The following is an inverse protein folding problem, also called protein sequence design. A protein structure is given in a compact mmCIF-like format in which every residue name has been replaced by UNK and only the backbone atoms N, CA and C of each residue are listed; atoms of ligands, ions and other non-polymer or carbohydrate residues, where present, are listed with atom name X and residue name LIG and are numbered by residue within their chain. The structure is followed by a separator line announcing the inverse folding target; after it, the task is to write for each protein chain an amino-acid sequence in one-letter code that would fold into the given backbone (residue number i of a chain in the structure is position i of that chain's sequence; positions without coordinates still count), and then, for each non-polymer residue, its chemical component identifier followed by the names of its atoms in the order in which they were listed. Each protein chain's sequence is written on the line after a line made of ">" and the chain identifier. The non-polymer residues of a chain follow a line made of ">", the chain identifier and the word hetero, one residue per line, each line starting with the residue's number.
data_IF_246145321125
#
_entry.id   IF_246145321125
#
_cell.length_a   1.000
_cell.length_b   1.000
_cell.length_c   1.000
_cell.angle_alpha   90.00
_cell.angle_beta   90.00
_cell.angle_gamma   90.00
#
_symmetry.space_group_name_H-M   'P 1'
#
loop_
_entity.id
_entity.type
_entity.pdbx_description
1 polymer ?
#
# COMPACT_ATOMS: atom_id res chain seq x y z
N UNK A 1 -5.73 -3.08 -24.08
CA UNK A 1 -4.26 -3.63 -23.83
C UNK A 1 -3.52 -1.64 -24.82
N UNK A 2 -2.34 -1.24 -23.25
CA UNK A 2 -1.69 -0.18 -23.96
C UNK A 2 -0.61 -0.41 -24.21
N UNK A 3 -0.34 -1.46 -25.45
CA UNK A 3 1.04 -2.08 -25.79
C UNK A 3 2.26 -0.52 -26.07
N UNK A 4 3.20 -0.72 -24.75
CA UNK A 4 3.59 0.29 -24.39
C UNK A 4 3.86 1.21 -23.53
N UNK A 5 4.90 1.66 -23.12
CA UNK A 5 5.02 2.06 -21.53
C UNK A 5 3.49 1.77 -20.71
N UNK A 6 3.45 1.00 -19.46
CA UNK A 6 2.68 0.41 -18.84
C UNK A 6 2.64 1.73 -17.74
N UNK A 7 1.02 2.33 -18.00
CA UNK A 7 0.48 3.21 -17.05
C UNK A 7 -0.97 2.54 -16.90
N UNK A 8 -1.05 1.27 -16.44
CA UNK A 8 -2.21 0.16 -16.01
C UNK A 8 -3.12 1.32 -15.18
N UNK A 9 -4.08 1.76 -15.68
CA UNK A 9 -5.03 2.93 -14.91
C UNK A 9 -5.18 2.87 -13.16
N UNK A 10 -4.86 3.83 -12.40
CA UNK A 10 -5.39 4.50 -11.80
C UNK A 10 -6.60 5.06 -11.79
N UNK A 11 -6.85 5.56 -12.74
CA UNK A 11 -7.93 5.91 -13.89
C UNK A 11 -8.56 6.33 -14.92
N UNK A 12 -9.31 5.36 -15.32
CA UNK A 12 -9.40 5.38 -16.71
C UNK A 12 -9.80 6.53 -17.30
N UNK A 13 -9.88 7.66 -16.67
CA UNK A 13 -9.93 9.05 -17.02
C UNK A 13 -8.11 9.86 -17.25
N UNK A 14 -7.62 9.37 -15.95
CA UNK A 14 -6.41 9.70 -16.25
C UNK A 14 -5.59 9.16 -17.35
N UNK A 15 -5.36 8.20 -17.61
CA UNK A 15 -4.51 7.73 -18.66
C UNK A 15 -5.17 8.47 -20.55
N UNK A 16 -6.64 8.06 -19.96
CA UNK A 16 -7.42 9.18 -21.07
C UNK A 16 -7.24 10.21 -21.52
N UNK A 17 -6.48 11.00 -20.20
CA UNK A 17 -6.38 12.19 -20.47
C UNK A 17 -5.03 12.91 -20.83
N UNK A 18 -4.21 12.02 -20.35
CA UNK A 18 -2.64 11.89 -20.58
C UNK A 18 -2.71 11.61 -22.17
N UNK A 19 -2.97 10.80 -22.72
CA UNK A 19 -3.02 10.14 -23.96
C UNK A 19 -3.57 11.25 -24.86
N UNK A 20 -4.74 11.93 -24.72
CA UNK A 20 -5.05 13.06 -25.28
C UNK A 20 -4.61 14.09 -25.27
N UNK A 21 -3.56 14.32 -24.41
CA UNK A 21 -2.59 15.68 -23.97
C UNK A 21 -1.61 15.97 -24.87
N UNK A 22 -1.02 14.33 -25.32
CA UNK A 22 0.04 14.22 -26.02
C UNK A 22 1.02 14.12 -25.26
N UNK A 23 1.22 14.04 -23.83
CA UNK A 23 2.44 14.29 -23.40
C UNK A 23 2.98 13.04 -22.61
N UNK A 24 2.63 12.03 -23.44
CA UNK A 24 3.75 10.95 -23.01
C UNK A 24 3.56 9.71 -24.10
N UNK A 25 4.74 9.48 -24.81
CA UNK A 25 4.69 8.33 -25.76
C UNK A 25 3.95 8.75 -27.28
N UNK A 26 4.79 7.71 -27.90
CA UNK A 26 3.66 7.42 -29.36
C UNK A 26 1.57 7.30 -28.68
N UNK A 27 1.03 8.10 -29.58
CA UNK A 27 -0.29 7.39 -29.47
C UNK A 27 -0.46 5.64 -29.39
N UNK A 28 -1.55 4.66 -28.51
CA UNK A 28 -1.68 3.86 -28.63
C UNK A 28 -2.47 3.28 -29.43
N UNK A 29 -2.19 2.47 -30.20
CA UNK A 29 -2.83 1.75 -31.94
C UNK A 29 -3.74 0.54 -31.34
N UNK A 30 -4.14 0.55 -29.98
CA UNK A 30 -5.15 -0.43 -30.13
C UNK A 30 -5.39 -0.17 -28.19
N UNK A 31 -6.91 -0.35 -27.33
CA UNK A 31 -7.08 -0.66 -26.64
C UNK A 31 -7.88 -1.54 -26.36
N UNK A 32 -7.18 -2.29 -25.30
CA UNK A 32 -8.27 -3.84 -25.23
C UNK A 32 -8.72 -3.53 -23.61
N UNK A 33 -9.90 -3.78 -23.06
CA UNK A 33 -10.38 -3.71 -21.82
C UNK A 33 -10.46 -4.65 -21.36
N UNK A 34 -9.99 -4.57 -19.95
CA UNK A 34 -9.96 -5.79 -19.15
C UNK A 34 -10.85 -5.99 -18.48
N UNK A 35 -12.00 -4.86 -18.10
CA UNK A 35 -13.67 -4.94 -17.31
C UNK A 35 -14.04 -5.88 -17.73
N UNK A 36 -14.52 -7.20 -19.08
CA UNK A 36 -14.73 -8.20 -18.87
C UNK A 36 -14.68 -9.38 -18.45
N UNK A 37 -13.54 -9.51 -17.82
CA UNK A 37 -12.46 -10.95 -17.28
C UNK A 37 -12.94 -10.60 -16.14
N UNK A 38 -13.56 -11.98 -15.52
CA UNK A 38 -14.44 -11.89 -14.04
C UNK A 38 -13.26 -12.69 -12.86
N UNK A 39 -12.50 -13.04 -13.32
CA UNK A 39 -11.29 -13.29 -12.50
C UNK A 39 -10.45 -12.40 -12.27
N UNK A 40 -10.41 -11.12 -12.98
CA UNK A 40 -9.68 -9.99 -12.27
C UNK A 40 -11.02 -9.06 -11.06
N UNK A 41 -11.99 -9.46 -11.20
CA UNK A 41 -12.98 -8.84 -10.07
C UNK A 41 -12.82 -9.49 -8.82
N UNK A 42 -12.66 -10.35 -8.53
CA UNK A 42 -13.01 -11.35 -7.27
C UNK A 42 -11.92 -11.05 -6.09
N UNK A 43 -12.43 -11.05 -4.97
CA UNK A 43 -11.11 -10.89 -4.11
C UNK A 43 -11.81 -12.50 -3.12
N UNK A 44 -11.13 -13.18 -2.16
CA UNK A 44 -11.53 -13.93 -1.09
C UNK A 44 -10.02 -14.30 -0.72
N UNK A 45 -10.41 -15.77 -0.39
CA UNK A 45 -9.09 -16.58 0.55
C UNK A 45 -8.82 -17.59 -0.51
N UNK A 46 -7.48 -17.94 -0.48
CA UNK A 46 -7.57 -19.08 -1.46
C UNK A 46 -7.06 -20.40 -0.58
N UNK A 47 -6.68 -21.52 -1.13
CA UNK A 47 -6.70 -22.89 -0.32
C UNK A 47 -5.49 -22.83 0.86
N UNK A 48 -4.92 -22.11 1.01
CA UNK A 48 -3.34 -21.67 1.96
C UNK A 48 -4.10 -20.65 2.87
N UNK A 49 -5.08 -20.27 2.85
CA UNK A 49 -5.37 -18.99 3.71
C UNK A 49 -4.61 -17.85 3.28
N UNK A 50 -4.27 -17.29 2.21
CA UNK A 50 -3.96 -16.10 1.84
C UNK A 50 -5.27 -15.39 1.18
N UNK A 51 -5.07 -14.34 1.19
CA UNK A 51 -5.73 -12.98 0.46
C UNK A 51 -5.31 -13.14 -1.11
N UNK A 52 -6.53 -13.14 -1.76
CA UNK A 52 -6.19 -12.74 -3.02
C UNK A 52 -7.20 -11.91 -3.77
N UNK A 53 -6.60 -10.89 -4.15
CA UNK A 53 -6.78 -9.46 -4.46
C UNK A 53 -6.86 -9.20 -5.90
N UNK A 54 -8.14 -9.76 -6.80
CA UNK A 54 -7.82 -9.39 -8.51
C UNK A 54 -7.64 -7.71 -8.65
N UNK A 55 -6.35 -8.19 -9.56
CA UNK A 55 -6.40 -7.00 -10.15
C UNK A 55 -7.53 -5.60 -10.76
N UNK A 56 -8.59 -5.83 -11.48
CA UNK A 56 -9.70 -5.41 -11.65
C UNK A 56 -10.74 -5.08 -10.14
N UNK A 57 -10.50 -5.36 -9.22
CA UNK A 57 -11.00 -4.97 -8.04
C UNK A 57 -11.04 -3.24 -7.62
N UNK A 58 -12.54 -2.51 -7.95
CA UNK A 58 -12.55 -0.91 -7.28
C UNK A 58 -12.10 -1.09 -6.40
N UNK A 59 -11.61 0.36 -6.20
CA UNK A 59 -11.21 1.05 -4.82
C UNK A 59 -12.09 0.97 -4.12
N UNK A 60 -13.54 1.48 -4.41
CA UNK A 60 -14.46 1.25 -3.86
C UNK A 60 -15.27 -0.08 -3.26
N UNK A 61 -14.38 -0.92 -3.81
CA UNK A 61 -15.50 -2.43 -3.08
C UNK A 61 -14.50 -2.68 -2.09
N UNK A 62 -13.22 -2.44 -2.11
CA UNK A 62 -12.17 -2.91 -1.67
C UNK A 62 -12.46 -1.94 -0.16
N UNK A 63 -12.67 -0.34 -0.06
CA UNK A 63 -12.83 0.26 1.09
C UNK A 63 -14.05 -0.27 1.77
N UNK A 64 -15.30 -0.64 1.15
CA UNK A 64 -15.90 -0.90 1.66
C UNK A 64 -16.44 -2.47 2.24
N UNK A 65 -15.28 -3.05 2.29
CA UNK A 65 -15.36 -4.90 2.52
C UNK A 65 -15.57 -4.83 3.94
N UNK A 66 -16.00 -5.79 4.76
CA UNK A 66 -16.28 -5.82 6.08
C UNK A 66 -14.70 -5.97 6.69
N UNK A 67 -14.48 -5.41 7.96
CA UNK A 67 -13.30 -5.41 8.98
C UNK A 67 -13.07 -7.01 9.13
N UNK A 68 -14.12 -7.64 8.98
CA UNK A 68 -13.85 -9.23 9.46
C UNK A 68 -12.83 -10.19 8.57
N UNK A 69 -12.98 -9.70 7.10
CA UNK A 69 -12.61 -10.50 6.04
C UNK A 69 -10.99 -9.82 5.64
N UNK A 70 -10.94 -8.53 6.24
CA UNK A 70 -9.47 -7.61 5.60
C UNK A 70 -8.62 -7.03 6.89
N UNK A 71 -7.40 -6.84 6.34
CA UNK A 71 -6.34 -5.67 6.92
C UNK A 71 -6.88 -4.49 6.80
N UNK A 72 -7.01 -4.22 8.19
CA UNK A 72 -7.46 -2.51 8.19
C UNK A 72 -6.92 -1.31 7.36
N UNK A 73 -5.43 -2.23 7.32
CA UNK A 73 -4.49 -1.12 6.24
C UNK A 73 -4.68 -0.85 4.81
N UNK A 74 -5.09 -2.39 4.85
CA UNK A 74 -5.38 -1.98 2.97
C UNK A 74 -6.65 -1.12 2.80
N UNK A 75 -7.84 -1.44 4.00
CA UNK A 75 -9.24 -1.07 3.48
C UNK A 75 -9.15 0.52 3.70
N UNK A 76 -8.40 1.27 5.17
CA UNK A 76 -7.93 2.68 4.84
C UNK A 76 -7.38 3.23 3.98
N UNK A 77 -6.25 2.75 3.64
CA UNK A 77 -5.25 2.94 2.34
C UNK A 77 -6.28 3.23 1.11
N UNK A 78 -6.97 2.13 0.59
CA UNK A 78 -8.03 2.18 -0.18
C UNK A 78 -9.06 3.39 -0.24
N UNK A 79 -9.63 3.50 1.60
CA UNK A 79 -10.78 4.64 1.07
C UNK A 79 -10.13 6.18 1.06
N UNK A 80 -8.40 6.36 1.70
CA UNK A 80 -7.81 7.42 1.72
C UNK A 80 -7.54 8.07 -0.14
N UNK A 81 -7.59 6.88 -1.07
CA UNK A 81 -7.26 7.73 -2.30
C UNK A 81 -8.95 8.24 -2.61
N UNK A 82 -8.33 9.28 -3.44
CA UNK A 82 -9.15 10.42 -4.25
C UNK A 82 -10.73 10.49 -3.46
N UNK A 83 -11.73 11.01 -4.24
CA UNK A 83 -13.32 10.90 -3.86
C UNK A 83 -13.92 9.64 -4.55
N UNK A 84 -15.07 9.31 -3.83
CA UNK A 84 -15.69 8.40 -4.14
C UNK A 84 -16.44 8.07 -5.69
N UNK A 85 -16.48 8.76 -6.72
CA UNK A 85 -16.77 8.78 -8.11
C UNK A 85 -15.50 8.11 -8.84
N UNK A 86 -14.32 8.24 -8.41
CA UNK A 86 -12.68 8.43 -8.76
C UNK A 86 -12.54 6.21 -7.82
N UNK A 87 -12.81 6.06 -6.72
CA UNK A 87 -12.63 5.15 -6.00
C UNK A 87 -13.83 3.72 -6.59
N UNK A 88 -15.09 4.22 -7.46
CA UNK A 88 -15.81 3.40 -7.86
C UNK A 88 -15.21 2.66 -9.56
N UNK A 89 -14.53 3.21 -10.11
CA UNK A 89 -13.37 3.34 -11.15
C UNK A 89 -12.02 2.52 -11.33
N UNK A 90 -11.45 3.37 -10.05
CA UNK A 90 -10.10 3.27 -9.94
C UNK A 90 -9.80 1.67 -9.51
N UNK A 91 -9.20 1.06 -9.52
CA UNK A 91 -8.99 -0.25 -10.00
C UNK A 91 -7.40 -0.68 -9.01
N UNK A 92 -7.07 -1.93 -8.25
CA UNK A 92 -6.11 -2.12 -7.14
C UNK A 92 -4.93 -1.60 -8.10
N UNK A 93 -5.27 -2.77 -9.30
CA UNK A 93 -3.85 -3.29 -10.29
C UNK A 93 -3.39 -1.69 -10.94
N UNK A 94 -4.65 -0.94 -11.05
CA UNK A 94 -4.14 0.51 -11.85
C UNK A 94 -3.41 1.00 -10.71
N UNK A 95 -3.85 1.37 -9.77
CA UNK A 95 -3.27 1.90 -8.46
C UNK A 95 -1.40 1.65 -8.47
N UNK A 96 -1.56 0.23 -8.54
CA UNK A 96 0.08 -0.51 -8.38
C UNK A 96 1.00 -0.23 -9.50
N UNK A 97 0.51 -0.34 -10.61
CA UNK A 97 0.88 -0.14 -11.74
C UNK A 97 1.14 0.99 -12.16
N UNK A 98 0.40 2.06 -12.14
CA UNK A 98 0.93 3.73 -11.97
C UNK A 98 2.23 4.12 -11.47
N UNK A 99 2.40 2.81 -10.39
CA UNK A 99 4.29 3.62 -9.79
C UNK A 99 4.01 4.80 -9.19
N UNK A 100 3.14 5.48 -8.83
CA UNK A 100 3.40 6.38 -8.38
C UNK A 100 4.11 6.52 -6.82
N UNK A 101 4.94 7.10 -6.48
CA UNK A 101 5.83 7.36 -5.48
C UNK A 101 4.99 7.86 -3.81
N UNK A 102 3.26 8.27 -4.25
CA UNK A 102 2.39 8.61 -2.95
C UNK A 102 0.96 7.87 -3.63
N UNK A 103 1.33 6.59 -4.27
CA UNK A 103 0.54 5.82 -3.72
C UNK A 103 -0.12 5.30 -2.38
N UNK A 104 -1.26 5.71 -1.86
CA UNK A 104 -1.56 5.08 -0.73
C UNK A 104 -1.96 3.72 -0.21
N UNK A 105 -2.61 2.90 -1.74
CA UNK A 105 -2.47 1.36 -1.48
C UNK A 105 -1.29 0.73 -1.90
N UNK A 106 -0.32 1.12 -2.29
CA UNK A 106 0.69 0.03 -2.81
C UNK A 106 2.26 0.52 -1.51
N UNK A 107 1.71 1.37 -0.40
CA UNK A 107 2.45 1.23 0.73
C UNK A 107 1.49 0.20 1.52
N UNK A 108 0.07 0.38 1.72
CA UNK A 108 -0.59 -1.15 2.22
C UNK A 108 -0.35 -2.33 2.07
N UNK A 109 -0.21 -1.97 0.87
CA UNK A 109 0.31 -3.81 0.37
C UNK A 109 1.58 -4.11 0.21
N UNK A 110 2.47 -3.19 0.71
CA UNK A 110 4.05 -3.77 0.52
C UNK A 110 4.02 -4.20 2.03
N UNK A 111 3.63 -3.36 3.19
CA UNK A 111 3.35 -3.71 4.52
C UNK A 111 2.81 -4.84 5.03
N UNK A 112 2.00 -5.60 3.65
CA UNK A 112 1.34 -6.75 4.03
C UNK A 112 1.98 -8.04 3.41
N UNK A 113 3.65 -7.30 2.87
CA UNK A 113 4.22 -8.42 2.14
C UNK A 113 3.20 -9.26 0.92
N UNK A 114 2.60 -8.53 -0.12
CA UNK A 114 2.21 -9.12 -0.89
C UNK A 114 2.90 -9.39 -2.12
N UNK A 115 2.87 -10.18 -2.82
CA UNK A 115 3.41 -10.72 -4.53
C UNK A 115 2.33 -10.22 -5.14
N UNK A 116 2.80 -9.58 -6.31
CA UNK A 116 2.07 -9.45 -7.84
C UNK A 116 1.78 -10.57 -8.36
N UNK A 117 0.95 -10.90 -8.67
CA UNK A 117 0.84 -12.51 -9.69
C UNK A 117 0.39 -11.97 -10.95
N UNK A 118 1.18 -12.40 -11.84
CA UNK A 118 1.76 -11.57 -13.05
C UNK A 118 0.77 -12.75 -14.41
N UNK A 119 0.06 -12.86 -15.23
CA UNK A 119 -0.04 -13.73 -16.59
C UNK A 119 1.13 -13.18 -17.67
N UNK A 120 2.07 -14.37 -17.97
CA UNK A 120 3.06 -13.43 -18.75
C UNK A 120 2.10 -13.84 -20.55
N UNK A 121 2.47 -13.51 -21.59
CA UNK A 121 2.32 -13.95 -22.59
C UNK A 121 2.27 -15.80 -22.74
N UNK A 122 1.42 -16.87 -23.41
CA UNK A 122 1.02 -17.88 -23.00
C UNK A 122 0.66 -18.25 -22.09
N UNK A 123 0.11 -17.20 -21.27
CA UNK A 123 -0.75 -18.09 -20.00
C UNK A 123 0.00 -18.76 -19.23
N UNK A 124 1.23 -18.19 -19.08
CA UNK A 124 2.24 -18.64 -17.58
C UNK A 124 1.67 -17.60 -16.81
N UNK A 125 2.27 -18.22 -15.36
CA UNK A 125 2.00 -17.64 -13.77
C UNK A 125 3.87 -16.99 -13.66
N UNK A 126 3.53 -15.75 -13.31
CA UNK A 126 5.01 -15.73 -12.62
C UNK A 126 4.54 -14.42 -11.04
N UNK A 127 5.60 -14.53 -10.47
CA UNK A 127 5.07 -14.04 -9.14
C UNK A 127 6.19 -12.82 -8.51
N UNK A 128 6.19 -11.86 -8.30
CA UNK A 128 6.86 -10.70 -7.72
C UNK A 128 6.52 -10.31 -6.48
N UNK A 129 7.54 -10.29 -5.52
CA UNK A 129 7.09 -9.64 -4.28
C UNK A 129 7.13 -8.15 -4.37
N UNK A 130 6.17 -7.23 -4.09
CA UNK A 130 6.28 -6.30 -4.17
C UNK A 130 7.07 -4.96 -4.04
N UNK A 131 8.02 -5.82 -3.24
CA UNK A 131 9.36 -5.13 -2.24
C UNK A 131 10.39 -4.69 -3.65
N UNK A 132 10.07 -5.80 -4.76
CA UNK A 132 10.57 -5.71 -6.56
C UNK A 132 9.99 -5.37 -7.34
N UNK A 133 8.46 -5.12 -6.96
CA UNK A 133 7.79 -4.58 -8.47
C UNK A 133 8.05 -3.17 -8.94
N UNK A 134 8.14 -2.01 -7.62
CA UNK A 134 8.28 -0.59 -8.09
C UNK A 134 10.01 -0.42 -8.88
N UNK A 135 10.63 -0.05 -9.94
CA UNK A 135 11.82 0.30 -10.47
C UNK A 135 12.12 1.82 -10.51
N UNK A 136 11.26 2.50 -10.04
CA UNK A 136 10.97 3.99 -9.90
C UNK A 136 9.83 4.81 -10.41
N UNK A 137 9.41 5.99 -9.74
CA UNK A 137 8.30 6.48 -10.29
C UNK A 137 7.84 6.49 -11.68
N UNK A 138 6.63 5.74 -12.00
CA UNK A 138 5.72 5.56 -12.96
C UNK A 138 6.86 4.27 -14.32
N UNK A 139 7.07 3.57 -12.53
CA UNK A 139 7.76 2.15 -13.94
C UNK A 139 8.06 0.82 -12.79
N UNK A 140 7.40 0.03 -13.45
CA UNK A 140 7.31 -1.22 -12.71
C UNK A 140 8.18 -2.77 -13.32
N UNK A 141 8.24 -3.68 -12.51
CA UNK A 141 8.78 -4.31 -13.00
C UNK A 141 8.22 -5.68 -14.08
N UNK A 142 6.56 -4.71 -14.34
CA UNK A 142 5.56 -5.54 -15.73
C UNK A 142 6.72 -6.07 -16.83
N UNK A 143 6.49 -7.19 -17.28
CA UNK A 143 7.24 -7.42 -18.80
C UNK A 143 6.07 -7.02 -19.80
N UNK A 144 6.75 -6.58 -20.54
CA UNK A 144 5.83 -6.07 -21.81
C UNK A 144 4.99 -7.71 -22.21
N UNK A 145 3.83 -7.23 -22.77
CA UNK A 145 2.74 -7.61 -22.61
C UNK A 145 2.08 -9.11 -21.46
N UNK A 146 2.61 -8.52 -20.49
CA UNK A 146 2.05 -9.07 -19.15
C UNK A 146 1.21 -8.75 -18.59
N UNK A 147 0.31 -9.04 -17.89
CA UNK A 147 -1.14 -8.70 -17.32
C UNK A 147 -0.31 -8.53 -15.52
N UNK A 148 -0.95 -7.78 -15.20
CA UNK A 148 -0.99 -8.30 -13.59
C UNK A 148 -2.19 -8.54 -13.20
N UNK A 149 -2.08 -10.11 -12.44
CA UNK A 149 -3.66 -10.43 -12.40
C UNK A 149 -4.22 -10.73 -11.26
N UNK A 150 -3.64 -10.56 -9.80
CA UNK A 150 -4.10 -10.59 -8.73
C UNK A 150 -2.96 -10.14 -7.84
N UNK A 151 -2.89 -9.95 -6.21
CA UNK A 151 -2.22 -9.86 -5.36
C UNK A 151 -2.52 -11.01 -4.65
N UNK A 152 -1.51 -11.75 -4.08
CA UNK A 152 -1.33 -12.39 -3.06
C UNK A 152 -0.82 -11.91 -2.01
N UNK A 153 -1.44 -12.17 -0.60
CA UNK A 153 -1.38 -11.85 0.43
C UNK A 153 -0.98 -12.62 1.55
N UNK A 154 -0.15 -12.49 2.28
CA UNK A 154 -0.15 -13.97 3.40
C UNK A 154 -0.92 -13.95 4.34
N UNK A 155 -1.23 -15.60 5.02
CA UNK A 155 -2.64 -15.43 5.54
C UNK A 155 -2.23 -14.97 7.06
N UNK A 156 -3.27 -14.10 7.98
CA UNK A 156 -3.22 -13.12 8.95
C UNK A 156 -2.77 -13.79 10.22
N UNK A 157 -1.77 -13.54 10.87
CA UNK A 157 -1.42 -14.27 11.66
C UNK A 157 -2.71 -14.10 13.28
N UNK A 158 -2.34 -14.79 13.89
CA UNK A 158 -3.26 -14.21 15.13
C UNK A 158 -2.33 -13.23 16.04
N UNK A 159 -3.51 -12.85 16.21
CA UNK A 159 -2.67 -11.04 16.66
C UNK A 159 -2.63 -9.71 16.34
N UNK A 160 -2.38 -10.13 14.93
CA UNK A 160 -2.10 -9.35 13.74
C UNK A 160 -2.85 -7.56 14.25
N UNK A 161 -2.00 -6.45 13.82
CA UNK A 161 -2.74 -5.68 14.37
C UNK A 161 -2.05 -4.63 13.28
N UNK A 162 -2.73 -4.01 12.07
CA UNK A 162 -2.64 -3.13 11.23
C UNK A 162 -3.18 -1.78 11.10
N UNK A 163 -2.46 -1.03 10.44
CA UNK A 163 -2.85 0.13 10.51
C UNK A 163 -2.23 1.37 9.22
N UNK A 164 -3.33 2.31 8.64
CA UNK A 164 -2.71 3.27 7.72
C UNK A 164 -2.74 4.46 8.44
N UNK A 165 -1.45 5.41 7.79
CA UNK A 165 -1.74 6.55 7.93
C UNK A 165 -1.37 7.48 6.75
N UNK A 166 -2.19 8.57 6.54
CA UNK A 166 -2.00 9.91 5.30
C UNK A 166 -1.85 11.22 5.75
N UNK A 167 -0.73 11.95 5.26
CA UNK A 167 -0.52 13.08 5.86
C UNK A 167 -0.54 14.47 4.27
N UNK A 168 -1.86 14.94 4.04
CA UNK A 168 -1.73 15.86 2.87
C UNK A 168 -2.32 17.09 3.46
N UNK A 169 -2.06 17.92 2.12
CA UNK A 169 -2.86 19.48 2.74
C UNK A 169 -4.13 19.77 2.56
N UNK A 170 -4.74 18.94 2.90
CA UNK A 170 -6.66 18.94 2.13
C UNK A 170 -7.31 17.46 3.13
N UNK A 171 -8.23 18.04 3.54
CA UNK A 171 -9.43 16.45 4.14
C UNK A 171 -9.80 15.67 3.25
N UNK A 172 -9.62 16.02 1.89
CA UNK A 172 -10.26 15.39 0.94
C UNK A 172 -9.87 14.89 -0.81
N UNK A 173 -9.65 14.70 -1.58
CA UNK A 173 -9.11 14.43 -2.90
C UNK A 173 -7.07 14.36 -2.73
N UNK A 174 -6.86 14.40 -1.33
CA UNK A 174 -5.57 14.60 -1.23
C UNK A 174 -4.38 13.62 -2.21
N UNK A 175 -3.44 14.34 -2.62
CA UNK A 175 -2.28 13.89 -2.52
C UNK A 175 -1.34 13.43 -1.35
N UNK A 176 -0.61 12.40 -0.79
CA UNK A 176 -0.01 12.19 0.31
C UNK A 176 1.39 13.22 0.19
N UNK A 177 1.53 14.40 1.35
CA UNK A 177 2.91 14.83 1.77
C UNK A 177 3.77 13.50 2.04
N UNK A 178 3.22 12.45 3.19
CA UNK A 178 3.83 11.45 3.70
C UNK A 178 2.47 10.60 3.77
N UNK A 179 2.74 9.37 3.39
CA UNK A 179 1.80 8.12 3.96
C UNK A 179 2.37 6.64 4.44
N UNK A 180 2.21 6.04 5.43
CA UNK A 180 2.89 5.05 6.41
C UNK A 180 1.82 3.71 6.23
N UNK A 181 1.99 2.58 6.26
CA UNK A 181 1.39 1.40 6.73
C UNK A 181 2.24 0.88 7.42
N UNK A 182 1.78 -0.06 8.44
CA UNK A 182 1.95 -0.87 9.83
C UNK A 182 1.56 -1.82 9.75
N UNK A 183 2.24 -3.08 10.13
CA UNK A 183 1.58 -4.48 10.32
C UNK A 183 2.45 -4.92 11.78
N UNK A 184 1.92 -5.09 13.09
CA UNK A 184 2.12 -5.89 13.87
C UNK A 184 1.81 -7.24 14.23
N UNK A 185 2.70 -8.49 14.22
CA UNK A 185 2.39 -9.58 14.77
C UNK A 185 2.59 -9.49 16.02
N UNK A 186 1.96 -10.43 17.01
CA UNK A 186 2.26 -10.32 18.12
C UNK A 186 1.91 -11.39 18.49
N UNK A 187 3.07 -12.71 19.79
CA UNK A 187 3.34 -14.02 19.82
C UNK A 187 2.06 -13.93 21.08
N UNK A 188 2.30 -15.44 21.72
CA UNK A 188 1.22 -15.79 22.60
C UNK A 188 1.48 -14.99 24.40
N UNK A 189 2.49 -14.19 24.37
CA UNK A 189 3.24 -13.40 25.32
C UNK A 189 2.19 -12.00 25.54
N UNK A 190 1.65 -11.34 23.56
CA UNK A 190 1.66 -10.23 23.50
C UNK A 190 2.45 -9.32 23.31
N UNK A 191 4.18 -9.86 22.98
CA UNK A 191 5.06 -9.18 22.28
C UNK A 191 5.35 -9.51 21.04
N UNK A 192 5.94 -8.07 20.40
CA UNK A 192 5.41 -8.01 18.83
C UNK A 192 6.76 -9.12 18.77
N UNK A 193 6.42 -10.28 17.83
CA UNK A 193 6.84 -11.14 16.92
C UNK A 193 7.49 -11.24 15.59
N UNK A 194 7.19 -9.81 15.25
CA UNK A 194 7.24 -8.94 13.85
C UNK A 194 6.43 -8.21 13.69
N UNK A 195 7.14 -7.08 13.01
CA UNK A 195 6.83 -5.71 12.54
C UNK A 195 6.86 -5.68 11.14
N UNK A 196 6.63 -5.01 10.25
CA UNK A 196 6.39 -4.63 8.92
C UNK A 196 5.79 -2.92 8.84
N UNK A 197 6.84 -1.73 8.56
CA UNK A 197 6.39 -0.80 8.48
C UNK A 197 6.97 -0.24 7.01
N UNK A 198 6.04 0.14 6.04
CA UNK A 198 6.41 0.32 4.79
C UNK A 198 6.02 2.37 4.34
N UNK A 199 6.33 3.27 3.61
CA UNK A 199 6.34 4.42 3.37
C UNK A 199 6.29 4.92 2.58
N UNK A 200 5.59 6.34 2.04
CA UNK A 200 4.91 6.15 0.55
C UNK A 200 5.47 8.04 0.86
N UNK A 201 5.24 8.33 -0.57
CA UNK A 201 5.60 10.16 -0.45
C UNK A 201 7.56 10.31 0.02
N UNK A 202 7.84 9.54 0.11
CA UNK A 202 9.27 9.99 0.95
C UNK A 202 10.57 9.25 0.14
N UNK A 203 10.27 8.47 -0.97
CA UNK A 203 10.80 8.15 -2.01
C UNK A 203 10.78 7.63 -2.67
N UNK A 204 11.70 7.61 -4.13
CA UNK A 204 11.34 7.44 -5.79
C UNK A 204 10.18 6.15 -5.75
N UNK A 205 10.01 5.10 -4.86
CA UNK A 205 9.20 4.14 -5.15
C UNK A 205 8.95 4.06 -3.40
N UNK A 206 7.50 3.22 -3.00
CA UNK A 206 7.17 2.71 -1.50
C UNK A 206 8.53 2.24 -1.17
N UNK A 207 8.80 2.16 -0.09
CA UNK A 207 10.25 1.52 1.21
C UNK A 207 9.48 1.26 2.19
N UNK A 208 10.52 -0.08 2.69
CA UNK A 208 10.19 -0.61 3.34
C UNK A 208 11.34 -0.44 4.87
N UNK A 209 11.10 0.18 5.97
CA UNK A 209 11.34 1.12 7.14
C UNK A 209 12.20 -0.27 7.56
N UNK A 210 12.90 -1.06 7.57
CA UNK A 210 14.24 -2.61 7.86
C UNK A 210 14.54 -2.56 9.31
N UNK A 211 14.97 -1.39 9.28
CA UNK A 211 15.48 -0.65 10.42
C UNK A 211 14.80 -0.39 11.44
N UNK A 212 13.51 0.39 11.35
CA UNK A 212 12.56 0.59 12.01
C UNK A 212 11.68 -0.52 12.44
N UNK A 213 11.54 -1.43 11.60
CA UNK A 213 10.86 -2.71 12.13
C UNK A 213 11.74 -3.65 13.44
N UNK A 214 12.75 -3.68 12.96
CA UNK A 214 14.06 -4.85 14.14
C UNK A 214 13.52 -4.09 15.45
N UNK A 215 13.69 -2.60 15.90
CA UNK A 215 13.56 -2.15 17.27
C UNK A 215 12.50 -2.74 18.07
N UNK A 216 11.38 -2.97 17.26
CA UNK A 216 10.24 -3.39 17.93
C UNK A 216 9.80 -4.44 18.40
N UNK A 217 11.38 -5.84 17.76
CA UNK A 217 10.71 -6.97 17.90
C UNK A 217 10.92 -7.41 19.57
N UNK A 218 10.11 -8.39 20.03
CA UNK A 218 9.97 -8.49 21.58
C UNK A 218 9.53 -7.55 22.72
N UNK A 219 9.14 -6.47 22.34
CA UNK A 219 8.70 -5.66 23.40
C UNK A 219 7.11 -5.80 23.05
N UNK A 220 6.62 -5.42 24.48
CA UNK A 220 5.21 -5.37 24.71
C UNK A 220 4.74 -4.24 24.16
N UNK A 221 3.42 -4.02 23.23
CA UNK A 221 2.43 -2.94 23.37
C UNK A 221 2.07 -2.06 24.21
N UNK A 222 1.98 -0.95 24.56
CA UNK A 222 1.32 -0.15 25.75
C UNK A 222 2.44 -0.12 27.18
N UNK A 223 3.53 -0.78 26.71
CA UNK A 223 4.67 -0.49 28.02
C UNK A 223 5.10 0.82 27.66
N UNK A 224 6.22 1.53 28.70
CA UNK A 224 7.03 2.49 28.67
C UNK A 224 8.33 1.85 27.62
N UNK A 225 8.53 1.08 27.65
CA UNK A 225 9.57 0.22 26.55
C UNK A 225 9.17 0.36 25.16
N UNK A 226 7.44 0.34 24.77
CA UNK A 226 6.99 0.12 23.72
C UNK A 226 7.12 1.58 23.12
N UNK A 227 6.67 2.55 23.85
CA UNK A 227 6.69 4.07 23.73
C UNK A 227 8.13 4.50 22.97
N UNK A 228 9.08 4.22 23.85
CA UNK A 228 10.48 4.71 23.77
C UNK A 228 10.90 3.68 22.25
N UNK A 229 10.37 2.40 22.30
CA UNK A 229 10.62 1.54 21.07
C UNK A 229 10.16 2.83 19.85
N UNK A 230 8.94 3.20 20.26
CA UNK A 230 7.81 3.82 18.89
C UNK A 230 8.65 4.87 18.76
N UNK A 231 9.15 5.92 19.49
CA UNK A 231 10.26 7.16 19.14
C UNK A 231 11.36 6.51 18.21
N UNK A 232 12.15 5.55 18.39
CA UNK A 232 13.24 4.92 17.71
C UNK A 232 13.07 4.46 16.06
N UNK A 233 11.94 4.09 16.40
CA UNK A 233 11.17 3.37 15.30
C UNK A 233 10.76 4.55 14.35
N UNK A 234 10.37 5.38 14.62
CA UNK A 234 10.21 6.88 13.73
C UNK A 234 11.41 7.64 13.59
N UNK A 235 12.55 7.37 14.50
CA UNK A 235 13.80 8.36 13.63
C UNK A 235 14.38 7.35 12.90
N UNK A 236 14.31 6.16 12.73
CA UNK A 236 14.93 4.92 11.87
C UNK A 236 14.34 5.10 10.45
N UNK A 237 12.73 5.31 10.55
CA UNK A 237 12.07 5.46 9.45
C UNK A 237 12.22 6.48 8.62
N UNK A 238 12.41 7.29 9.48
CA UNK A 238 13.31 9.07 8.85
C UNK A 238 14.34 9.08 8.40
N UNK A 239 15.37 8.02 8.90
CA UNK A 239 16.48 7.81 7.84
C UNK A 239 16.61 7.07 7.11
N UNK A 240 15.54 6.15 6.64
CA UNK A 240 15.22 5.34 5.37
C UNK A 240 15.09 6.08 4.32
N UNK A 241 14.33 7.42 5.04
CA UNK A 241 13.50 8.36 3.91
C UNK A 241 14.60 9.05 3.02
N UNK A 242 14.23 9.09 1.52
CA UNK A 242 14.54 9.70 0.96
C UNK A 242 13.96 10.88 0.09
N UNK A 243 13.15 11.93 0.51
CA UNK A 243 12.06 12.72 0.21
C UNK A 243 12.89 13.41 -0.87
N UNK A 244 12.24 14.47 -1.72
CA UNK A 244 12.05 15.51 -2.23
C UNK A 244 11.43 16.36 -1.94
N UNK A 245 11.78 17.90 -1.77
CA UNK A 245 11.34 18.84 -2.00
C UNK A 245 10.54 19.32 -3.38
N UNK A 246 9.10 19.51 -3.23
CA UNK A 246 8.45 20.29 -4.34
C UNK A 246 7.47 20.60 -3.57
N UNK A 247 6.27 21.52 -4.48
CA UNK A 247 5.01 22.69 -4.15
C UNK A 247 4.04 21.84 -3.11
N UNK A 248 4.45 20.69 -2.48
CA UNK A 248 3.46 20.50 -1.58
C UNK A 248 3.79 20.27 0.02
N UNK A 249 5.66 20.09 0.04
CA UNK A 249 6.34 20.13 1.18
C UNK A 249 8.07 20.07 1.08
N UNK A 250 8.64 20.97 1.93
CA UNK A 250 10.11 20.12 1.77
C UNK A 250 10.35 19.10 2.35
N UNK A 251 11.75 18.60 2.05
CA UNK A 251 11.95 17.41 2.27
C UNK A 251 12.07 17.09 3.73
N UNK A 252 13.24 18.44 4.34
CA UNK A 252 13.12 17.81 5.54
C UNK A 252 11.26 18.11 6.70
N UNK A 253 10.65 18.91 6.12
CA UNK A 253 9.51 18.33 6.46
C UNK A 253 8.32 17.29 6.60
N UNK A 254 8.84 16.43 5.31
CA UNK A 254 8.72 15.01 5.23
C UNK A 254 9.17 14.15 5.96
N UNK A 255 10.27 14.52 5.93
CA UNK A 255 11.32 13.35 7.31
C UNK A 255 11.38 13.58 8.71
N UNK A 256 10.74 14.92 8.71
CA UNK A 256 9.90 15.04 10.35
C UNK A 256 8.73 14.33 10.82
N UNK A 257 7.91 14.75 9.48
CA UNK A 257 6.48 14.09 9.53
C UNK A 257 6.73 12.55 9.39
N UNK A 258 7.43 12.01 8.91
CA UNK A 258 7.83 10.31 9.47
C UNK A 258 7.98 9.99 10.34
N UNK A 259 8.81 10.82 10.85
CA UNK A 259 9.80 10.49 12.36
C UNK A 259 8.24 10.37 13.11
N UNK A 260 7.37 11.68 13.42
CA UNK A 260 6.29 11.50 14.31
C UNK A 260 5.19 10.97 13.79
N UNK A 261 4.60 10.74 12.84
CA UNK A 261 3.66 10.02 12.53
C UNK A 261 3.80 8.48 12.90
N UNK A 262 5.17 7.99 12.52
CA UNK A 262 5.19 6.63 12.95
C UNK A 262 5.22 6.52 14.07
N UNK A 263 5.75 7.16 14.79
CA UNK A 263 6.16 7.11 16.10
C UNK A 263 4.42 7.00 17.19
N UNK A 264 3.92 8.29 16.89
CA UNK A 264 2.37 8.14 17.25
C UNK A 264 1.24 7.37 16.55
N UNK A 265 1.76 6.76 16.15
CA UNK A 265 0.45 5.42 15.77
C UNK A 265 0.84 4.40 16.27
N UNK A 266 2.17 4.27 16.20
CA UNK A 266 2.99 3.12 17.46
C UNK A 266 2.69 3.02 18.48
N UNK A 267 2.76 4.17 19.33
CA UNK A 267 1.84 4.75 20.37
C UNK A 267 0.50 4.72 20.49
N UNK A 268 -0.17 4.74 19.65
CA UNK A 268 -1.90 4.97 19.96
C UNK A 268 -2.04 3.36 19.42
N UNK A 269 -1.00 2.37 18.83
CA UNK A 269 -1.54 1.06 18.68
C UNK A 269 -1.83 0.26 20.35
N UNK A 270 -0.33 1.09 20.89
CA UNK A 270 -0.28 0.35 22.50
C UNK A 270 -1.27 0.07 23.17
N UNK A 271 -1.87 1.62 23.17
CA UNK A 271 -2.94 2.59 24.20
C UNK A 271 -4.49 1.86 23.96
N UNK A 272 -4.61 0.90 22.70
CA UNK A 272 -5.68 0.56 22.32
C UNK A 272 -6.47 -0.64 23.24
N UNK A 273 -5.22 -1.37 23.59
CA UNK A 273 -5.35 -2.75 24.57
C UNK A 273 -6.45 -2.90 25.48
N UNK A 274 -6.75 -2.13 26.27
CA UNK A 274 -7.04 -1.78 27.53
C UNK A 274 -8.69 -1.89 27.25
N UNK A 275 -9.07 -0.60 25.89
CA UNK A 275 -11.53 -0.33 26.23
C UNK A 275 -11.64 -1.93 25.47
N UNK A 276 -11.20 -3.45 24.93
CA UNK A 276 -11.81 -4.24 24.59
C UNK A 276 -11.76 -5.14 25.44
N UNK A 277 -11.44 -5.31 26.56
CA UNK A 277 -11.57 -5.85 27.45
C UNK A 277 -12.63 -5.86 28.98
N UNK A 278 -13.68 -4.51 29.06
CA UNK A 278 -14.36 -3.88 29.82
C UNK A 278 -15.80 -4.23 29.01
N UNK A 279 -15.91 -5.14 28.16
CA UNK A 279 -17.31 -4.87 27.40
C UNK A 279 -17.39 -6.35 26.46
N UNK A 280 -16.84 -7.30 27.28
CA UNK A 280 -17.49 -8.44 27.16
C UNK A 280 -18.34 -9.27 28.06
#
# INVERSE_FOLDING_TARGET
>A
IVFGDWSSDVCSSDLMVRLRAGREGPEPVCLVSLGGISELRGFGTDSEGRMVIGAAVSLASLSDCPVSAFRDSIREAARSVAGPSIRSTATVGGNVCNASPSADLAVALLAADSEAVLRLPGGRESRIPLSEFFLGPGRTALPPGAILWNFRIPPPSRGLRTGFRKLGLRTVMEIAVVNLAWEIEMDGSGACSAARIALGAVAPTPIRAAEAEKVLGGIVPGTKEWAAAAVEAGRRAASAAKPITDQRATAEYRTAMVESLLADELIRMGGKSESRREGA
#
